data_IF_986417501782
#
_entry.id   IF_986417501782
#
_cell.length_a   1.000
_cell.length_b   1.000
_cell.length_c   1.000
_cell.angle_alpha   90.00
_cell.angle_beta   90.00
_cell.angle_gamma   90.00
#
_symmetry.space_group_name_H-M   'P 1'
#
loop_
_entity.id
_entity.type
_entity.pdbx_description
1 polymer ?
#
# COMPACT_ATOMS: atom_id res chain seq x y z
N UNK A 1 12.13 9.26 -4.70
CA UNK A 1 11.46 9.05 -6.51
C UNK A 1 10.46 8.38 -6.17
N UNK A 2 9.33 8.37 -6.76
CA UNK A 2 8.52 7.62 -6.25
C UNK A 2 8.31 6.01 -7.26
N UNK A 3 8.10 4.80 -6.76
CA UNK A 3 7.95 3.68 -7.27
C UNK A 3 6.67 3.36 -7.22
N UNK A 4 6.60 2.23 -8.21
CA UNK A 4 5.35 1.19 -8.15
C UNK A 4 5.36 -0.31 -8.40
N UNK A 5 5.34 -1.10 -7.89
CA UNK A 5 6.14 -2.14 -7.87
C UNK A 5 4.34 -3.17 -7.46
N UNK A 6 5.00 -4.33 -8.63
CA UNK A 6 3.34 -5.63 -8.46
C UNK A 6 4.51 -6.52 -7.62
N UNK A 7 3.62 -6.96 -7.15
CA UNK A 7 3.55 -8.49 -6.22
C UNK A 7 3.96 -9.22 -7.51
N UNK A 8 4.77 -10.71 -7.55
CA UNK A 8 5.18 -11.59 -8.66
C UNK A 8 4.88 -12.71 -7.78
N UNK A 9 5.16 -13.08 -7.00
CA UNK A 9 5.41 -14.11 -6.00
C UNK A 9 5.28 -13.86 -3.98
N UNK A 10 4.83 -15.30 -3.46
CA UNK A 10 4.53 -14.74 -1.87
C UNK A 10 4.89 -16.00 -1.67
N UNK A 11 6.18 -16.38 -1.00
CA UNK A 11 6.38 -17.61 -0.24
C UNK A 11 5.98 -17.28 0.93
N UNK A 12 5.34 -18.61 1.56
CA UNK A 12 5.12 -19.36 2.76
C UNK A 12 5.18 -19.91 3.76
N UNK A 13 6.39 -20.45 4.21
CA UNK A 13 6.05 -22.20 4.72
C UNK A 13 6.46 -22.88 3.67
N UNK A 14 7.36 -22.33 2.33
CA UNK A 14 7.56 -23.63 1.41
C UNK A 14 6.80 -23.45 0.32
N UNK A 15 5.10 -22.70 0.57
CA UNK A 15 4.35 -22.64 -0.59
C UNK A 15 4.14 -21.48 -1.06
N UNK A 16 4.52 -21.25 -2.39
CA UNK A 16 4.76 -20.31 -3.28
C UNK A 16 3.88 -20.05 -3.84
N UNK A 17 3.09 -18.99 -3.71
CA UNK A 17 2.10 -18.50 -4.62
C UNK A 17 1.60 -17.49 -4.31
N UNK A 18 0.54 -16.79 -5.80
CA UNK A 18 0.38 -15.36 -6.10
C UNK A 18 -1.32 -15.79 -5.97
N UNK A 19 -2.22 -15.17 -4.95
CA UNK A 19 -3.45 -14.86 -5.80
C UNK A 19 -3.88 -13.52 -5.23
N UNK A 20 -3.10 -13.20 -5.56
CA UNK A 20 -3.73 -11.38 -5.59
C UNK A 20 -3.38 -10.64 -7.04
N UNK A 21 -3.65 -9.59 -7.15
CA UNK A 21 -3.30 -7.98 -7.65
C UNK A 21 -2.71 -7.06 -6.81
N UNK A 22 -1.70 -7.38 -6.29
CA UNK A 22 -0.65 -6.89 -5.21
C UNK A 22 -0.18 -5.62 -6.15
N UNK A 23 -0.20 -4.50 -5.49
CA UNK A 23 0.41 -3.11 -6.10
C UNK A 23 0.73 -2.01 -5.05
N UNK A 24 2.11 -1.85 -4.49
CA UNK A 24 2.83 -1.13 -3.72
C UNK A 24 3.06 0.26 -4.57
N UNK A 25 2.53 1.06 -3.90
CA UNK A 25 2.88 2.61 -4.21
C UNK A 25 3.78 3.35 -3.27
N UNK A 26 5.05 3.51 -3.62
CA UNK A 26 6.22 4.64 -2.54
C UNK A 26 6.06 5.42 -2.84
N UNK A 27 5.64 6.46 -2.61
CA UNK A 27 5.75 7.95 -2.84
C UNK A 27 7.02 8.63 -2.89
N UNK A 28 7.20 9.63 -3.27
CA UNK A 28 9.06 10.43 -2.87
C UNK A 28 9.29 10.84 -1.46
N UNK A 29 8.55 11.15 -1.11
CA UNK A 29 8.66 11.31 0.29
C UNK A 29 8.82 10.34 1.50
N UNK A 30 8.27 9.09 0.85
CA UNK A 30 8.36 7.41 1.56
C UNK A 30 7.07 7.05 2.49
N UNK A 31 6.35 7.96 2.05
CA UNK A 31 4.64 7.57 2.06
C UNK A 31 4.57 6.25 1.54
N UNK A 32 3.55 4.92 1.98
CA UNK A 32 3.28 3.81 1.23
C UNK A 32 1.94 3.49 1.63
N UNK A 33 1.91 2.94 0.36
CA UNK A 33 0.44 1.88 0.48
C UNK A 33 0.53 0.22 -0.17
N UNK A 34 0.22 -0.97 0.06
CA UNK A 34 0.23 -2.01 -0.50
C UNK A 34 -1.73 -2.64 0.09
N UNK A 35 -1.72 -2.43 -1.25
CA UNK A 35 -3.28 -3.18 -1.16
C UNK A 35 -3.25 -4.31 -2.09
N UNK A 36 -3.93 -5.54 -1.71
CA UNK A 36 -3.78 -7.18 -2.11
C UNK A 36 -5.58 -7.75 -2.02
N UNK A 37 -6.22 -7.21 -3.18
CA UNK A 37 -7.01 -7.65 -3.62
C UNK A 37 -6.77 -9.05 -3.99
N UNK A 38 -7.54 -9.96 -3.81
CA UNK A 38 -7.73 -11.64 -4.29
C UNK A 38 -8.26 -11.15 -5.67
N UNK A 39 -7.75 -12.28 -6.57
CA UNK A 39 -8.10 -12.69 -7.50
C UNK A 39 -9.17 -12.93 -7.54
N UNK A 40 -9.05 -14.01 -6.83
CA UNK A 40 -10.30 -15.19 -6.94
C UNK A 40 -10.88 -15.91 -5.82
N UNK A 41 -11.70 -14.37 -5.11
CA UNK A 41 -12.01 -14.65 -3.57
C UNK A 41 -13.22 -15.34 -3.80
N UNK A 42 -13.25 -16.38 -2.29
CA UNK A 42 -14.02 -17.88 -1.93
C UNK A 42 -14.96 -16.68 -1.99
N UNK A 43 -16.40 -17.39 -1.33
CA UNK A 43 -17.71 -16.83 -0.32
C UNK A 43 -17.36 -16.27 0.59
N UNK A 44 -16.10 -17.02 1.47
CA UNK A 44 -15.87 -16.69 2.56
C UNK A 44 -15.31 -15.32 2.86
N UNK A 45 -14.75 -15.24 1.62
CA UNK A 45 -13.89 -13.80 1.40
C UNK A 45 -14.64 -13.04 0.97
N UNK A 46 -15.82 -13.16 0.46
CA UNK A 46 -16.24 -12.29 -0.63
C UNK A 46 -17.03 -11.07 0.47
N UNK A 47 -16.82 -10.74 1.88
CA UNK A 47 -17.08 -9.63 2.74
C UNK A 47 -15.83 -8.95 2.28
N UNK A 48 -14.62 -9.60 2.56
CA UNK A 48 -13.49 -9.02 2.46
C UNK A 48 -12.59 -9.51 1.69
N UNK A 49 -12.41 -9.12 0.13
CA UNK A 49 -11.61 -9.85 -1.09
C UNK A 49 -10.55 -9.41 -1.09
N UNK A 50 -9.84 -9.12 0.40
CA UNK A 50 -8.05 -8.33 0.34
C UNK A 50 -7.38 -9.74 1.29
N UNK A 51 -6.55 -10.30 0.24
CA UNK A 51 -5.08 -11.04 1.37
C UNK A 51 -4.70 -9.99 2.82
N UNK A 52 -4.64 -9.15 2.22
CA UNK A 52 -3.69 -7.91 3.23
C UNK A 52 -3.90 -6.53 3.13
N UNK A 53 -4.20 -5.43 3.75
CA UNK A 53 -4.07 -4.10 2.92
C UNK A 53 -3.24 -3.27 4.27
N UNK A 54 -2.38 -2.36 3.95
CA UNK A 54 -1.25 -2.04 4.83
C UNK A 54 -0.97 -0.41 3.94
N UNK A 55 -0.74 0.54 5.52
CA UNK A 55 -0.19 1.54 4.63
C UNK A 55 0.45 2.56 5.59
N UNK A 56 1.10 3.63 5.55
CA UNK A 56 1.85 3.79 6.23
C UNK A 56 2.75 5.46 5.92
N UNK A 57 3.15 6.50 6.58
CA UNK A 57 3.70 7.39 6.37
C UNK A 57 5.73 7.15 6.35
N UNK A 58 5.82 8.27 5.92
CA UNK A 58 7.96 8.03 6.08
C UNK A 58 7.84 7.54 7.50
N UNK A 59 7.32 7.99 8.97
CA UNK A 59 7.92 7.98 10.07
C UNK A 59 7.12 6.62 10.42
N UNK A 60 6.42 6.06 9.40
CA UNK A 60 5.66 4.67 10.26
C UNK A 60 7.00 3.44 9.66
N UNK A 61 8.10 3.55 9.14
CA UNK A 61 9.12 2.96 8.46
C UNK A 61 10.45 3.56 8.29
N UNK A 62 11.51 2.54 9.05
CA UNK A 62 12.74 2.38 9.30
C UNK A 62 13.11 2.49 8.01
N UNK A 63 14.48 2.95 7.16
CA UNK A 63 15.01 2.33 5.90
C UNK A 63 16.74 2.05 6.45
N UNK A 64 17.10 1.53 6.49
CA UNK A 64 18.62 1.65 6.91
C UNK A 64 19.27 0.78 5.41
N UNK A 65 20.17 1.02 5.06
CA UNK A 65 21.29 0.50 3.95
C UNK A 65 22.05 -0.59 4.61
N UNK A 66 22.28 -2.14 4.21
CA UNK A 66 22.92 -3.34 4.81
C UNK A 66 23.94 -3.82 3.97
N UNK A 67 24.23 -3.44 2.48
CA UNK A 67 24.70 -3.36 1.04
C UNK A 67 24.38 -2.24 0.24
N UNK A 68 25.05 -2.78 -0.82
CA UNK A 68 25.15 -1.96 -2.35
C UNK A 68 23.40 -2.61 -2.92
N UNK A 69 23.34 -3.57 -2.92
CA UNK A 69 22.16 -4.46 -3.02
C UNK A 69 21.24 -4.14 -2.70
N UNK A 70 21.33 -4.06 -1.18
CA UNK A 70 20.49 -4.95 -0.18
C UNK A 70 20.08 -3.82 1.07
N UNK A 71 18.55 -3.17 1.28
CA UNK A 71 17.99 -2.31 2.54
C UNK A 71 17.42 -2.87 3.53
N UNK A 72 17.49 -2.63 4.74
CA UNK A 72 16.54 -3.25 5.48
C UNK A 72 15.02 -2.02 6.02
N UNK A 73 14.42 -2.65 5.71
CA UNK A 73 12.81 -1.93 6.09
C UNK A 73 12.15 -2.55 7.56
N UNK A 74 12.16 -1.50 8.74
CA UNK A 74 11.71 -1.95 9.95
C UNK A 74 10.03 -1.42 9.92
N UNK A 75 9.21 -1.98 9.36
CA UNK A 75 7.47 -1.38 8.82
C UNK A 75 6.96 -1.37 10.60
N UNK A 76 6.81 -0.24 10.96
CA UNK A 76 5.21 -0.22 12.16
C UNK A 76 4.29 0.48 11.63
N UNK A 77 3.19 -0.11 10.48
CA UNK A 77 2.29 -0.07 10.04
C UNK A 77 1.32 0.83 10.39
N UNK A 78 1.17 2.24 9.80
CA UNK A 78 0.13 3.32 10.19
C UNK A 78 -1.22 2.61 9.94
N UNK A 79 -1.80 1.88 8.85
CA UNK A 79 -2.59 1.19 9.13
C UNK A 79 -2.28 -0.19 9.01
N UNK A 80 -2.81 -0.88 9.48
CA UNK A 80 -3.00 -2.86 9.39
C UNK A 80 -4.57 -3.40 9.08
N UNK A 81 -4.74 -3.70 8.26
CA UNK A 81 -6.44 -4.38 7.90
C UNK A 81 -6.55 -5.32 8.62
N UNK A 82 -5.73 -6.46 9.20
CA UNK A 82 -5.53 -7.66 10.30
C UNK A 82 -5.38 -7.22 11.74
N UNK A 83 -4.90 -5.61 12.24
CA UNK A 83 -4.87 -5.33 13.56
C UNK A 83 -6.10 -4.48 13.66
N UNK A 84 -6.27 -3.75 12.21
CA UNK A 84 -8.16 -3.16 12.45
C UNK A 84 -8.81 -4.17 12.57
N UNK A 85 -9.14 -5.17 12.21
CA UNK A 85 -9.93 -6.70 11.94
C UNK A 85 -10.00 -6.96 13.39
N UNK A 86 -8.95 -6.83 14.23
CA UNK A 86 -8.62 -7.77 15.66
C UNK A 86 -8.57 -9.68 14.76
N UNK A 87 -7.90 -10.07 14.07
CA UNK A 87 -7.84 -11.31 13.16
C UNK A 87 -6.49 -11.47 14.61
N UNK A 88 -6.87 -12.79 15.48
CA UNK A 88 -6.18 -13.12 16.43
C UNK A 88 -5.08 -13.83 15.29
N UNK A 89 -4.07 -13.81 16.15
CA UNK A 89 -2.90 -14.36 16.05
C UNK A 89 -1.57 -13.75 14.98
N UNK A 90 -1.78 -12.57 15.44
CA UNK A 90 -0.72 -11.39 14.67
C UNK A 90 0.27 -11.43 15.19
N UNK A 91 1.48 -11.11 14.29
CA UNK A 91 2.52 -10.02 14.88
C UNK A 91 2.35 -8.89 15.17
N UNK A 92 3.08 -8.48 16.94
CA UNK A 92 3.27 -7.95 17.57
C UNK A 92 4.77 -6.74 17.49
N UNK A 93 4.48 -5.48 16.95
CA UNK A 93 5.76 -4.63 17.19
C UNK A 93 5.97 -4.74 15.71
N UNK A 94 7.40 -3.97 15.43
CA UNK A 94 7.88 -3.87 13.79
C UNK A 94 8.25 -4.98 12.92
N UNK A 95 7.20 -4.70 11.55
CA UNK A 95 7.92 -6.14 11.22
C UNK A 95 8.95 -5.72 10.50
N UNK A 96 10.45 -6.38 11.12
CA UNK A 96 11.94 -6.18 10.05
C UNK A 96 11.84 -7.17 9.20
N UNK A 97 12.23 -6.54 7.64
CA UNK A 97 12.13 -6.76 6.11
C UNK A 97 13.43 -6.69 5.85
N UNK A 98 14.01 -7.27 4.70
CA UNK A 98 15.31 -6.79 4.03
C UNK A 98 14.87 -7.13 2.79
N UNK A 99 15.44 -6.30 1.51
CA UNK A 99 14.69 -6.16 0.26
C UNK A 99 16.51 -6.18 -0.15
N UNK A 100 16.25 -7.29 -1.21
CA UNK A 100 17.54 -7.57 -1.88
C UNK A 100 16.94 -7.11 -3.72
N UNK A 101 18.06 -6.16 -4.35
CA UNK A 101 17.60 -6.05 -5.75
C UNK A 101 18.29 -7.06 -6.26
N UNK A 102 17.92 -7.72 -7.14
CA UNK A 102 18.30 -8.94 -7.82
C UNK A 102 18.54 -8.28 -9.49
N UNK A 103 17.72 -9.27 -10.47
CA UNK A 103 17.92 -9.43 -11.67
C UNK A 103 17.00 -7.90 -12.18
N UNK A 104 17.54 -6.86 -13.10
CA UNK A 104 16.65 -6.02 -13.41
C UNK A 104 15.62 -5.04 -13.00
N UNK A 105 15.94 -4.82 -11.62
CA UNK A 105 15.57 -4.06 -10.66
C UNK A 105 14.78 -4.55 -9.94
N UNK A 106 14.03 -6.20 -10.27
CA UNK A 106 13.22 -6.91 -9.31
C UNK A 106 13.50 -7.21 -8.22
N UNK A 107 13.19 -6.63 -6.96
CA UNK A 107 13.17 -6.83 -5.63
C UNK A 107 12.76 -8.00 -4.50
N UNK A 108 13.57 -8.94 -4.14
CA UNK A 108 13.42 -10.17 -3.24
C UNK A 108 12.93 -9.28 -2.01
N UNK A 109 12.20 -9.24 -1.15
CA UNK A 109 11.68 -8.79 0.03
C UNK A 109 11.88 -10.30 0.83
N UNK A 110 12.32 -10.31 2.44
CA UNK A 110 12.38 -11.79 2.91
C UNK A 110 12.42 -11.34 4.67
N UNK A 111 11.46 -11.57 4.96
CA UNK A 111 11.07 -11.53 6.83
C UNK A 111 10.89 -12.68 7.79
N UNK A 112 10.53 -12.08 8.68
CA UNK A 112 10.30 -13.70 9.37
C UNK A 112 9.22 -12.95 10.76
N UNK A 113 7.72 -13.33 10.55
CA UNK A 113 6.76 -12.73 11.56
C UNK A 113 6.87 -13.67 12.78
N UNK A 114 5.78 -13.21 13.99
CA UNK A 114 5.91 -13.82 15.08
C UNK A 114 4.80 -13.78 15.26
N UNK A 115 3.65 -14.78 14.75
CA UNK A 115 2.32 -14.02 14.74
C UNK A 115 1.54 -15.20 16.37
N UNK A 116 2.45 -16.27 17.10
CA UNK A 116 2.06 -16.87 18.26
C UNK A 116 3.43 -15.73 19.49
N UNK A 117 3.32 -14.77 19.25
CA UNK A 117 4.81 -13.82 19.82
C UNK A 117 6.47 -14.08 19.48
N UNK A 118 7.35 -13.45 20.08
CA UNK A 118 8.69 -13.85 19.87
C UNK A 118 9.22 -14.48 20.59
N UNK A 119 8.38 -15.40 21.48
CA UNK A 119 8.66 -16.74 22.00
C UNK A 119 8.59 -17.94 21.70
N UNK A 120 8.28 -17.83 20.00
CA UNK A 120 7.82 -19.19 19.60
C UNK A 120 8.38 -18.84 18.54
N UNK A 121 8.21 -19.92 17.90
CA UNK A 121 8.53 -20.31 16.42
C UNK A 121 8.24 -18.72 15.36
N UNK A 122 8.88 -18.34 14.51
CA UNK A 122 8.72 -17.17 13.81
C UNK A 122 8.18 -17.77 12.26
N UNK A 123 7.52 -17.40 11.38
CA UNK A 123 7.46 -17.78 10.10
C UNK A 123 7.88 -17.10 9.24
N UNK A 124 8.61 -16.96 8.28
CA UNK A 124 9.17 -17.27 7.18
C UNK A 124 8.45 -16.71 6.04
N UNK A 125 9.04 -15.28 5.46
CA UNK A 125 8.44 -15.64 4.17
C UNK A 125 9.44 -14.60 3.37
N UNK A 126 9.09 -14.70 1.71
CA UNK A 126 9.87 -14.03 1.24
C UNK A 126 8.55 -13.81 -0.24
N UNK A 127 8.96 -12.40 -0.39
CA UNK A 127 8.14 -11.68 -1.65
C UNK A 127 8.58 -11.13 -2.80
N UNK A 128 8.28 -11.24 -3.97
CA UNK A 128 9.59 -10.97 -5.03
C UNK A 128 8.24 -9.60 -5.60
N UNK A 129 9.22 -8.53 -6.15
CA UNK A 129 8.73 -7.71 -6.59
C UNK A 129 8.61 -7.11 -7.80
N UNK A 130 7.54 -7.34 -8.80
CA UNK A 130 8.69 -6.76 -10.33
C UNK A 130 7.98 -4.93 -10.12
N UNK A 131 8.88 -4.15 -10.44
CA UNK A 131 8.80 -2.56 -10.63
C UNK A 131 7.97 -2.31 -11.98
N UNK A 132 7.18 -1.14 -11.79
CA UNK A 132 6.04 -1.21 -13.24
C UNK A 132 6.05 0.69 -14.14
N UNK A 133 5.96 0.65 -14.84
CA UNK A 133 5.93 1.56 -15.29
C UNK A 133 4.46 2.69 -14.39
N UNK A 134 5.03 4.05 -13.90
CA UNK A 134 3.67 4.50 -13.27
C UNK A 134 3.54 5.53 -14.22
N UNK A 135 3.40 5.35 -15.50
CA UNK A 135 2.79 6.73 -16.14
C UNK A 135 1.59 5.52 -17.42
N UNK A 136 1.67 4.42 -17.24
CA UNK A 136 0.72 3.61 -18.20
C UNK A 136 0.32 2.76 -17.38
N UNK A 137 -1.18 3.25 -18.08
CA UNK A 137 -2.57 2.28 -17.28
C UNK A 137 -1.95 0.46 -17.34
N UNK A 138 -1.71 -0.04 -18.33
CA UNK A 138 -0.85 -1.06 -18.85
C UNK A 138 0.03 -1.38 -17.38
N UNK A 139 0.52 -2.85 -16.97
CA UNK A 139 1.69 -2.86 -16.05
C UNK A 139 2.74 -3.38 -16.72
N UNK A 140 3.21 -2.35 -17.76
CA UNK A 140 4.37 -2.36 -18.59
C UNK A 140 5.66 -2.21 -17.42
N UNK A 141 6.37 -3.80 -17.26
CA UNK A 141 7.53 -4.24 -16.87
C UNK A 141 8.39 -3.24 -16.81
N UNK A 142 9.40 -2.95 -16.02
CA UNK A 142 10.59 -1.61 -16.16
C UNK A 142 11.77 -2.05 -15.03
N UNK A 143 12.74 -1.71 -15.60
CA UNK A 143 14.61 -2.26 -15.23
C UNK A 143 14.54 -1.59 -13.58
N UNK A 144 13.48 -1.34 -12.99
CA UNK A 144 13.61 -0.43 -11.50
C UNK A 144 14.93 0.73 -11.50
N UNK A 145 14.70 0.93 -12.61
CA UNK A 145 15.60 2.43 -12.49
C UNK A 145 14.57 3.50 -12.49
N UNK A 146 14.92 4.28 -11.07
CA UNK A 146 14.03 5.22 -9.89
C UNK A 146 13.97 6.68 -11.29
N UNK A 147 12.63 6.53 -11.43
CA UNK A 147 12.36 7.88 -12.77
C UNK A 147 11.80 8.89 -11.65
N UNK A 148 11.78 10.31 -12.35
CA UNK A 148 11.14 11.49 -11.67
C UNK A 148 9.53 11.22 -12.28
N UNK A 149 8.67 11.94 -11.50
CA UNK A 149 7.09 11.60 -11.77
C UNK A 149 6.60 12.01 -10.60
N UNK A 150 5.16 12.54 -11.16
CA UNK A 150 4.01 13.06 -9.77
C UNK A 150 3.97 12.02 -8.77
N UNK A 151 4.20 12.34 -7.60
CA UNK A 151 3.96 12.00 -6.70
C UNK A 151 2.99 12.92 -5.73
N UNK A 152 1.79 12.42 -5.20
CA UNK A 152 0.93 13.47 -3.96
C UNK A 152 0.56 12.59 -3.40
N UNK A 153 0.84 12.89 -1.81
CA UNK A 153 -0.21 12.03 -0.92
C UNK A 153 -0.84 12.88 -0.04
N UNK A 154 -2.18 12.46 0.31
CA UNK A 154 -3.33 13.05 1.29
C UNK A 154 -3.53 11.97 2.30
N UNK A 155 -3.39 13.19 3.55
CA UNK A 155 -4.07 12.12 4.88
C UNK A 155 -5.05 13.20 5.11
N UNK A 156 -6.00 11.89 5.72
CA UNK A 156 -6.86 12.31 6.74
C UNK A 156 -6.46 11.43 8.36
N UNK A 157 -6.48 11.99 9.34
CA UNK A 157 -6.20 11.98 10.45
C UNK A 157 -7.19 12.76 11.46
N UNK A 158 -8.31 12.63 11.48
CA UNK A 158 -9.27 13.30 13.07
C UNK A 158 -10.04 12.26 13.91
N UNK A 159 -11.00 12.41 14.26
CA UNK A 159 -11.59 12.08 15.48
C UNK A 159 -12.32 10.55 14.99
N UNK A 160 -12.85 10.62 13.56
CA UNK A 160 -13.91 10.06 12.93
C UNK A 160 -12.89 9.13 12.10
N UNK A 161 -11.74 9.48 11.50
CA UNK A 161 -11.44 8.78 10.24
C UNK A 161 -10.04 8.96 10.24
N UNK A 162 -9.04 7.80 10.01
CA UNK A 162 -8.12 7.81 9.42
C UNK A 162 -7.45 7.15 7.91
N UNK A 163 -6.80 8.02 7.34
CA UNK A 163 -6.57 7.66 5.75
C UNK A 163 -5.68 7.96 4.94
N UNK A 164 -5.44 7.30 3.87
CA UNK A 164 -4.02 7.82 3.12
C UNK A 164 -4.24 7.48 1.63
N UNK A 165 -4.15 8.53 0.77
CA UNK A 165 -3.97 8.53 -0.68
C UNK A 165 -2.70 8.77 -1.14
N UNK A 166 -2.30 7.51 -2.11
CA UNK A 166 -1.27 7.93 -2.76
C UNK A 166 -0.92 7.64 -3.95
N UNK A 167 -0.73 9.18 -4.95
CA UNK A 167 0.05 9.08 -6.13
C UNK A 167 0.73 8.45 -6.86
N UNK A 168 0.96 8.44 -7.70
CA UNK A 168 2.45 7.42 -8.60
C UNK A 168 2.15 7.41 -9.80
N UNK A 169 2.66 8.85 -10.23
CA UNK A 169 2.22 9.08 -11.83
C UNK A 169 0.86 8.99 -12.18
N UNK A 170 0.18 8.34 -12.70
CA UNK A 170 -1.18 8.41 -12.93
C UNK A 170 -1.88 7.13 -12.30
N UNK A 171 -0.86 6.45 -11.25
CA UNK A 171 -1.96 5.43 -10.27
C UNK A 171 -2.30 6.11 -9.15
N UNK A 172 -3.21 5.78 -8.89
CA UNK A 172 -3.60 6.33 -7.27
C UNK A 172 -4.35 4.67 -6.70
N UNK A 173 -3.65 4.96 -5.17
CA UNK A 173 -4.08 4.20 -4.00
C UNK A 173 -4.35 4.69 -2.93
N UNK A 174 -5.63 3.88 -2.73
CA UNK A 174 -6.19 4.52 -1.19
C UNK A 174 -7.08 3.64 -0.34
N UNK A 175 -6.78 4.16 1.29
CA UNK A 175 -7.38 3.55 2.05
C UNK A 175 -8.53 4.65 3.13
N UNK A 176 -9.40 4.23 3.53
CA UNK A 176 -10.14 5.61 4.64
C UNK A 176 -10.85 4.45 5.49
N UNK A 177 -10.25 4.73 6.79
CA UNK A 177 -11.02 3.49 7.61
C UNK A 177 -11.76 4.52 9.39
N UNK A 178 -12.84 4.28 9.51
CA UNK A 178 -13.29 4.73 10.98
C UNK A 178 -12.29 4.43 11.84
N UNK A 179 -12.37 4.97 12.51
CA UNK A 179 -11.04 4.64 14.13
C UNK A 179 -12.18 4.14 15.19
N UNK A 180 -13.37 4.18 15.58
CA UNK A 180 -14.19 3.35 16.08
C UNK A 180 -15.16 2.38 15.84
N UNK A 181 -14.54 1.72 14.58
CA UNK A 181 -15.20 0.62 13.97
C UNK A 181 -13.94 -0.69 13.53
N UNK A 182 -14.26 -1.84 14.11
CA UNK A 182 -13.09 -2.67 13.60
C UNK A 182 -13.93 -4.14 12.93
N UNK A 183 -14.82 -3.58 12.03
CA UNK A 183 -15.66 -4.56 11.15
C UNK A 183 -15.21 -4.28 9.58
N UNK A 184 -14.97 -4.88 9.04
CA UNK A 184 -15.24 -4.55 7.59
C UNK A 184 -15.70 -3.85 6.96
N UNK A 185 -16.88 -3.22 7.80
CA UNK A 185 -17.87 -2.42 7.35
C UNK A 185 -17.15 -0.61 7.54
N UNK A 186 -16.10 -1.32 8.31
CA UNK A 186 -15.92 0.40 8.34
C UNK A 186 -14.19 0.91 7.64
N UNK A 187 -14.05 -0.27 6.46
CA UNK A 187 -12.78 -0.19 5.47
C UNK A 187 -13.31 0.03 4.16
N UNK A 188 -12.73 0.93 3.77
CA UNK A 188 -12.72 1.39 2.48
C UNK A 188 -11.20 1.75 1.49
N UNK A 189 -11.66 0.92 0.50
CA UNK A 189 -10.37 0.92 -0.60
C UNK A 189 -10.51 1.73 -1.77
N UNK A 190 -9.61 2.19 -2.56
CA UNK A 190 -9.71 2.61 -3.57
C UNK A 190 -7.71 2.20 -4.81
N UNK A 191 -8.42 1.60 -5.67
CA UNK A 191 -7.12 1.86 -6.98
C UNK A 191 -7.90 2.15 -7.69
N UNK A 192 -7.36 3.28 -8.53
CA UNK A 192 -7.70 3.68 -10.00
C UNK A 192 -6.54 4.00 -10.57
N UNK A 193 -6.69 4.52 -12.09
CA UNK A 193 -5.64 5.05 -12.88
C UNK A 193 -6.47 6.16 -13.68
N UNK A 194 -5.86 7.43 -13.78
CA UNK A 194 -5.88 8.65 -14.33
C UNK A 194 -5.46 7.97 -15.98
N UNK A 195 -7.15 8.49 -16.61
CA UNK A 195 -6.92 8.17 -18.28
C UNK A 195 -6.43 9.76 -18.70
N UNK A 196 -6.04 9.48 -20.20
CA UNK A 196 -5.40 10.47 -20.97
C UNK A 196 -6.55 11.45 -20.82
N UNK A 197 -7.59 11.71 -20.27
CA UNK A 197 -8.63 12.99 -20.54
C UNK A 197 -8.85 13.60 -19.28
N UNK A 198 -8.34 12.50 -18.08
CA UNK A 198 -8.46 13.30 -16.41
C UNK A 198 -9.61 12.70 -15.81
N UNK A 199 -9.93 11.54 -16.59
CA UNK A 199 -11.00 10.53 -15.76
C UNK A 199 -10.15 9.66 -14.84
N UNK A 200 -10.91 8.95 -13.83
CA UNK A 200 -10.50 8.17 -13.11
C UNK A 200 -11.09 6.75 -13.56
N UNK A 201 -10.45 5.80 -14.25
CA UNK A 201 -10.69 4.76 -14.19
C UNK A 201 -10.34 4.05 -13.05
N UNK A 202 -11.25 3.03 -12.49
CA UNK A 202 -11.16 2.70 -10.77
C UNK A 202 -11.57 1.09 -10.72
N UNK A 203 -10.17 0.75 -10.38
CA UNK A 203 -9.91 -0.62 -10.78
C UNK A 203 -10.34 -1.30 -9.41
N UNK A 204 -10.58 -1.10 -8.44
CA UNK A 204 -10.86 -1.47 -6.75
C UNK A 204 -11.60 -0.22 -6.21
N UNK A 205 -13.43 -1.06 -5.87
CA UNK A 205 -13.67 0.04 -5.22
C UNK A 205 -14.21 -0.85 -4.26
N UNK A 206 -14.15 -0.18 -2.74
CA UNK A 206 -14.14 -0.90 -1.59
C UNK A 206 -15.14 -0.01 -0.54
N UNK A 207 -15.95 -0.52 0.13
CA UNK A 207 -16.76 0.22 1.29
C UNK A 207 -17.46 1.10 0.52
N UNK A 208 -18.50 1.65 1.88
CA UNK A 208 -19.43 2.37 2.05
C UNK A 208 -19.54 3.66 1.92
N UNK A 209 -18.41 4.38 2.48
CA UNK A 209 -17.66 5.78 2.65
C UNK A 209 -17.01 6.02 1.08
N UNK A 210 -16.58 4.78 0.01
CA UNK A 210 -16.10 5.10 -1.25
C UNK A 210 -16.42 6.85 -1.30
N UNK A 211 -17.55 7.67 -1.68
CA UNK A 211 -17.25 8.40 -1.99
C UNK A 211 -16.58 9.63 -1.06
N UNK A 212 -16.05 8.82 -0.30
CA UNK A 212 -15.54 10.24 0.48
C UNK A 212 -13.83 10.55 0.33
N UNK A 213 -13.44 8.96 -0.58
CA UNK A 213 -12.17 9.51 -1.53
C UNK A 213 -12.06 11.12 -2.34
N UNK A 214 -10.85 11.74 -2.29
CA UNK A 214 -10.35 12.72 -3.23
C UNK A 214 -10.68 12.24 -4.79
N UNK A 215 -11.15 13.15 -5.89
CA UNK A 215 -11.18 12.45 -7.63
C UNK A 215 -10.09 13.58 -8.04
N UNK A 216 -9.97 14.67 -7.54
CA UNK A 216 -9.06 15.43 -8.18
C UNK A 216 -7.53 15.82 -7.53
N UNK A 217 -6.27 15.52 -8.45
CA UNK A 217 -5.00 15.62 -7.54
C UNK A 217 -4.26 16.58 -8.10
N UNK A 218 -4.57 17.35 -9.48
CA UNK A 218 -3.65 18.25 -9.89
C UNK A 218 -3.63 19.84 -8.88
N UNK A 219 -2.19 19.89 -9.37
CA UNK A 219 -1.92 21.33 -9.32
C UNK A 219 -2.20 21.75 -7.38
N UNK A 220 -2.21 20.52 -6.76
CA UNK A 220 -2.30 20.58 -5.32
C UNK A 220 -1.04 21.18 -4.69
N UNK A 221 -0.96 21.77 -3.59
CA UNK A 221 -0.02 22.23 -2.69
C UNK A 221 0.54 21.59 -1.48
N UNK A 222 1.53 21.01 -0.70
CA UNK A 222 1.46 20.39 0.61
C UNK A 222 0.75 22.09 1.38
N UNK A 223 0.02 21.17 2.68
CA UNK A 223 -0.55 22.22 3.03
C UNK A 223 -2.59 22.30 2.60
N UNK A 224 -2.72 22.18 1.27
CA UNK A 224 -3.72 22.42 0.62
C UNK A 224 -4.75 21.07 1.30
N UNK A 225 -5.87 21.88 2.00
CA UNK A 225 -7.07 20.75 2.11
C UNK A 225 -7.89 20.44 1.43
N UNK A 226 -8.39 19.39 0.92
CA UNK A 226 -9.24 18.64 -0.59
C UNK A 226 -10.64 18.15 0.26
N UNK A 227 -11.79 18.87 0.06
CA UNK A 227 -12.89 18.42 0.93
C UNK A 227 -13.28 17.42 0.05
N UNK A 228 -13.68 16.33 0.25
CA UNK A 228 -14.75 15.45 -0.19
C UNK A 228 -15.89 15.07 0.18
N UNK A 229 -16.93 14.95 0.20
CA UNK A 229 -17.96 14.66 0.62
C UNK A 229 -18.34 14.84 1.95
N UNK A 230 -17.70 16.03 2.50
CA UNK A 230 -17.48 16.19 4.37
C UNK A 230 -16.89 15.76 5.03
N UNK A 231 -15.32 15.41 4.22
CA UNK A 231 -14.37 15.04 5.23
C UNK A 231 -13.24 15.62 4.15
N UNK A 232 -11.98 16.29 5.01
CA UNK A 232 -11.26 16.88 4.87
C UNK A 232 -9.83 16.46 4.99
N UNK A 233 -9.23 16.12 3.57
CA UNK A 233 -8.14 15.63 3.44
C UNK A 233 -6.65 16.58 3.10
N UNK A 234 -5.53 16.15 4.06
CA UNK A 234 -4.41 17.45 4.09
C UNK A 234 -3.69 16.88 3.07
N UNK A 235 -3.05 17.25 2.03
CA UNK A 235 -2.24 17.51 0.80
C UNK A 235 -0.64 17.05 1.84
N UNK A 236 -0.38 16.25 2.56
CA UNK A 236 1.29 16.30 3.00
C UNK A 236 2.31 16.21 2.26
N UNK A 237 2.16 15.55 0.86
CA UNK A 237 2.93 15.66 -0.37
C UNK A 237 2.56 16.01 -1.63
N UNK A 238 3.31 17.01 -2.75
CA UNK A 238 2.57 17.27 -3.60
C UNK A 238 4.18 17.56 -4.81
N UNK A 239 4.68 16.45 -5.36
CA UNK A 239 5.93 16.69 -6.59
C UNK A 239 5.10 16.33 -7.87
N UNK A 240 5.48 17.43 -8.30
CA UNK A 240 4.85 17.09 -9.93
C UNK A 240 5.86 16.88 -11.59
#
# INVERSE_FOLDING_TARGET
>A
MPALSKRIAFEVNGSLLEETCTITSESTDGHYISLRPLLHPTEEQAAFPFEWAFAGTNKDIAVSTVSEDTVKQDFSFGFDSNKYLQIPNQHEGPVETYWKTIHNGVREETGEIFPMGKDKAGVKFMEMWQPIDFNKQDLVIIDGVARPGRSVTLQIDNAEYFGLVIVVGKWIQGFLSKKSEHSTSGLNFIRAFETAQGDLDIVTKYGKDFNKFPTMYDALKQGTLVDSNGIQWSTIEAHY
#
